data_IF_484286280061
#
_entry.id   IF_484286280061
#
_cell.length_a   1.000
_cell.length_b   1.000
_cell.length_c   1.000
_cell.angle_alpha   90.00
_cell.angle_beta   90.00
_cell.angle_gamma   90.00
#
_symmetry.space_group_name_H-M   'P 1'
#
loop_
_entity.id
_entity.type
_entity.pdbx_description
1 polymer ?
#
# COMPACT_ATOMS: atom_id res chain seq x y z
N UNK A 1 -31.91 3.67 29.14
CA UNK A 1 -31.46 4.42 28.77
C UNK A 1 -31.03 3.96 27.46
N UNK A 2 -31.55 4.31 26.54
CA UNK A 2 -30.94 3.69 24.91
C UNK A 2 -29.48 4.73 24.76
N UNK A 3 -28.30 4.40 25.15
CA UNK A 3 -27.25 5.25 24.29
C UNK A 3 -26.93 4.81 22.91
N UNK A 4 -27.47 5.20 22.04
CA UNK A 4 -27.30 5.26 20.89
C UNK A 4 -25.49 5.47 20.46
N UNK A 5 -24.94 4.56 20.91
CA UNK A 5 -23.40 5.13 20.63
C UNK A 5 -22.96 5.18 19.05
N UNK A 6 -22.71 6.52 19.36
CA UNK A 6 -22.18 7.18 17.71
C UNK A 6 -20.75 6.25 17.14
N UNK A 7 -21.61 5.33 16.89
CA UNK A 7 -20.24 4.23 15.66
C UNK A 7 -19.61 5.52 14.89
N UNK A 8 -18.95 5.76 14.92
CA UNK A 8 -17.82 6.37 14.12
C UNK A 8 -18.00 6.20 12.63
N UNK A 9 -18.03 7.27 12.06
CA UNK A 9 -18.87 6.80 10.72
C UNK A 9 -17.51 6.52 9.64
N UNK A 10 -16.88 5.28 9.17
CA UNK A 10 -16.03 4.95 8.08
C UNK A 10 -16.01 5.75 7.00
N UNK A 11 -14.73 6.37 6.36
CA UNK A 11 -14.63 7.07 5.24
C UNK A 11 -14.02 5.97 4.25
N UNK A 12 -14.76 6.10 3.30
CA UNK A 12 -14.17 5.30 2.05
C UNK A 12 -13.04 6.03 1.59
N UNK A 13 -12.01 5.18 1.08
CA UNK A 13 -11.00 6.20 0.25
C UNK A 13 -11.07 4.95 -1.21
N UNK A 14 -10.44 5.85 -2.17
CA UNK A 14 -10.08 5.04 -3.79
C UNK A 14 -8.55 4.93 -3.94
N UNK A 15 -7.65 4.18 -3.43
CA UNK A 15 -6.01 4.35 -3.87
C UNK A 15 -6.16 3.68 -5.32
N UNK A 16 -7.24 2.98 -5.96
CA UNK A 16 -7.11 2.37 -7.07
C UNK A 16 -6.46 3.41 -8.34
N UNK A 17 -6.88 4.58 -8.25
CA UNK A 17 -6.80 5.54 -9.29
C UNK A 17 -5.08 6.38 -8.80
N UNK A 18 -4.41 5.25 -7.61
CA UNK A 18 -3.04 6.55 -7.57
C UNK A 18 -2.31 5.04 -7.73
N UNK A 19 -2.65 3.83 -7.80
CA UNK A 19 -2.00 2.54 -8.04
C UNK A 19 -1.43 2.81 -9.44
N UNK A 20 -2.31 3.30 -10.28
CA UNK A 20 -2.53 3.02 -11.93
C UNK A 20 -1.20 4.10 -12.24
N UNK A 21 -1.16 5.06 -11.47
CA UNK A 21 0.40 5.99 -11.55
C UNK A 21 1.53 5.52 -11.57
N UNK A 22 1.81 3.98 -11.11
CA UNK A 22 2.71 3.28 -11.41
C UNK A 22 3.18 2.94 -12.44
N UNK A 23 2.33 3.21 -13.56
CA UNK A 23 2.35 2.87 -15.15
C UNK A 23 1.97 3.97 -16.46
N UNK A 24 1.51 5.27 -15.44
CA UNK A 24 0.89 6.08 -16.55
C UNK A 24 1.96 7.49 -16.29
N UNK A 25 2.36 7.39 -15.01
CA UNK A 25 3.50 8.92 -14.47
C UNK A 25 4.77 8.05 -14.10
N UNK A 26 5.43 7.79 -15.26
CA UNK A 26 6.93 7.31 -15.34
C UNK A 26 7.77 8.31 -15.43
N UNK A 27 9.05 8.14 -14.58
CA UNK A 27 10.42 8.71 -15.18
C UNK A 27 10.43 8.50 -15.99
N UNK A 28 11.68 9.53 -16.70
CA UNK A 28 12.27 9.40 -17.74
C UNK A 28 13.52 8.53 -18.04
N UNK A 29 14.02 7.62 -16.82
CA UNK A 29 14.27 6.67 -16.79
C UNK A 29 14.41 5.38 -18.20
N UNK A 30 15.00 4.67 -18.37
CA UNK A 30 14.84 3.75 -19.94
C UNK A 30 14.25 2.51 -19.38
N UNK A 31 14.88 2.15 -17.87
CA UNK A 31 14.39 1.16 -17.33
C UNK A 31 12.87 1.38 -16.90
N UNK A 32 12.79 2.44 -16.48
CA UNK A 32 11.55 2.92 -16.02
C UNK A 32 10.13 2.33 -16.96
N UNK A 33 10.26 3.50 -17.91
CA UNK A 33 9.85 2.95 -19.35
C UNK A 33 9.70 1.65 -19.90
N UNK A 34 10.35 1.10 -20.19
CA UNK A 34 10.80 -0.24 -20.36
C UNK A 34 9.66 -1.49 -19.61
N UNK A 35 9.88 -0.86 -18.03
CA UNK A 35 8.94 -2.07 -16.93
C UNK A 35 7.82 -1.30 -16.25
N UNK A 36 7.89 -0.70 -16.55
CA UNK A 36 6.87 0.08 -15.32
C UNK A 36 5.36 0.50 -16.51
N UNK A 37 5.05 -0.52 -16.85
CA UNK A 37 3.76 -0.83 -18.01
C UNK A 37 2.17 -1.17 -17.63
N UNK A 38 1.87 -0.78 -18.30
CA UNK A 38 0.23 -1.79 -18.03
C UNK A 38 0.13 -2.91 -17.92
N UNK A 39 1.06 -3.44 -18.83
CA UNK A 39 1.07 -4.89 -19.26
C UNK A 39 1.67 -5.32 -18.17
N UNK A 40 3.13 -5.40 -17.71
CA UNK A 40 3.16 -5.25 -16.42
C UNK A 40 3.19 -5.55 -15.30
N UNK A 41 2.45 -4.29 -14.83
CA UNK A 41 1.79 -3.83 -13.97
C UNK A 41 0.44 -3.84 -14.08
N UNK A 42 -0.29 -5.64 -13.89
CA UNK A 42 -1.49 -5.66 -14.01
C UNK A 42 -2.11 -6.20 -12.76
N UNK A 43 -1.92 -6.06 -11.85
CA UNK A 43 -2.39 -6.21 -10.25
C UNK A 43 -2.28 -7.54 -9.87
N UNK A 44 -1.82 -8.39 -10.52
CA UNK A 44 -1.49 -9.55 -10.48
C UNK A 44 -0.52 -9.58 -9.26
N UNK A 45 -0.14 -11.00 -8.39
CA UNK A 45 0.89 -11.44 -7.50
C UNK A 45 2.65 -11.48 -8.24
N UNK A 46 2.15 -11.75 -9.67
CA UNK A 46 3.73 -12.21 -10.25
C UNK A 46 3.81 -10.52 -10.52
N UNK A 47 2.68 -9.96 -10.79
CA UNK A 47 3.20 -8.26 -11.19
C UNK A 47 3.99 -7.43 -10.24
N UNK A 48 3.90 -7.57 -8.71
CA UNK A 48 4.74 -7.20 -7.67
C UNK A 48 6.31 -7.51 -8.11
N UNK A 49 6.56 -8.44 -9.19
CA UNK A 49 8.19 -9.08 -9.21
C UNK A 49 8.96 -7.44 -9.91
N UNK A 50 7.83 -7.12 -10.63
CA UNK A 50 8.36 -5.66 -11.36
C UNK A 50 8.75 -4.55 -10.12
N UNK A 51 7.84 -4.29 -9.48
CA UNK A 51 7.86 -3.40 -8.16
C UNK A 51 8.86 -3.95 -6.93
N UNK A 52 9.46 -5.06 -6.82
CA UNK A 52 10.57 -5.51 -6.27
C UNK A 52 11.61 -4.98 -7.20
N UNK A 53 11.88 -5.00 -8.37
CA UNK A 53 12.81 -4.95 -9.66
C UNK A 53 12.86 -3.01 -9.30
N UNK A 54 12.19 -2.35 -8.79
CA UNK A 54 11.45 -1.26 -9.35
C UNK A 54 12.41 -0.46 -7.97
N UNK A 55 12.24 -0.59 -6.84
CA UNK A 55 12.62 -0.07 -5.41
C UNK A 55 13.45 -0.60 -4.86
N UNK A 56 14.45 -1.52 -5.90
CA UNK A 56 15.92 -2.14 -5.57
C UNK A 56 16.48 -1.26 -6.40
N UNK A 57 16.41 -0.50 -7.47
CA UNK A 57 16.73 0.26 -8.64
C UNK A 57 16.32 1.79 -7.52
N UNK A 58 15.48 2.18 -7.16
CA UNK A 58 15.45 3.19 -6.38
C UNK A 58 16.50 3.31 -5.05
N UNK A 59 16.26 2.39 -4.01
CA UNK A 59 17.35 2.36 -3.05
C UNK A 59 18.81 2.41 -3.86
N UNK A 60 19.32 1.80 -4.45
CA UNK A 60 20.97 1.34 -4.75
C UNK A 60 21.56 1.91 -6.07
N UNK A 61 20.37 2.42 -6.56
CA UNK A 61 21.07 3.84 -7.82
C UNK A 61 21.25 5.02 -7.57
N UNK A 62 22.23 5.64 -7.81
CA UNK A 62 22.43 7.24 -7.61
C UNK A 62 20.73 8.17 -8.29
N UNK A 63 20.47 7.76 -9.18
CA UNK A 63 18.93 8.06 -9.99
C UNK A 63 18.31 7.99 -9.12
N UNK A 64 17.81 6.58 -8.80
CA UNK A 64 17.05 6.07 -7.79
C UNK A 64 16.83 6.64 -6.58
N UNK A 65 18.19 7.40 -6.09
CA UNK A 65 18.06 7.11 -4.23
C UNK A 65 17.90 8.85 -4.84
N UNK A 66 18.01 9.64 -5.38
CA UNK A 66 17.82 11.77 -5.62
C UNK A 66 16.04 11.13 -5.81
N UNK A 67 15.64 10.68 -6.34
CA UNK A 67 14.27 10.31 -6.75
C UNK A 67 13.38 10.08 -5.69
N UNK A 68 13.96 9.29 -5.01
CA UNK A 68 13.88 8.84 -3.85
C UNK A 68 13.35 9.44 -2.50
N UNK A 69 14.60 10.44 -2.36
CA UNK A 69 14.88 11.51 -1.49
C UNK A 69 13.51 12.97 -1.73
N UNK A 70 13.88 12.95 -2.76
CA UNK A 70 12.97 14.27 -3.74
C UNK A 70 11.80 13.92 -3.20
N UNK A 71 10.89 12.17 -3.41
CA UNK A 71 9.58 12.06 -3.30
C UNK A 71 9.40 10.80 -2.85
N UNK A 72 9.95 10.99 -1.46
CA UNK A 72 9.72 9.95 -1.06
C UNK A 72 8.05 9.36 -0.47
N UNK A 73 7.17 10.51 0.03
CA UNK A 73 5.63 10.72 0.62
C UNK A 73 5.04 9.93 -1.00
N UNK A 74 5.25 10.23 -1.86
CA UNK A 74 4.49 9.90 -3.04
C UNK A 74 5.13 8.83 -3.55
N UNK A 75 6.32 8.10 -3.73
CA UNK A 75 6.66 6.93 -4.17
C UNK A 75 6.05 6.06 -3.07
N UNK A 76 6.53 6.02 -1.64
CA UNK A 76 5.38 5.20 -0.48
C UNK A 76 3.95 4.96 -1.48
N UNK A 77 3.05 6.35 -1.39
CA UNK A 77 1.44 6.15 -1.80
C UNK A 77 1.05 5.20 -2.97
N UNK A 78 1.97 6.00 -4.18
CA UNK A 78 1.73 5.11 -5.32
C UNK A 78 1.68 3.60 -5.37
N UNK A 79 3.65 3.47 -4.27
CA UNK A 79 3.92 1.88 -4.56
C UNK A 79 2.97 1.12 -3.49
N UNK A 80 2.68 1.43 -2.25
CA UNK A 80 1.39 1.45 -1.24
C UNK A 80 0.12 1.22 -1.72
N UNK A 81 -0.06 1.69 -2.75
CA UNK A 81 -1.66 1.59 -3.50
C UNK A 81 -1.50 0.52 -4.16
N UNK A 82 -0.56 0.44 -5.10
CA UNK A 82 -0.29 -0.73 -5.94
C UNK A 82 -0.34 -1.94 -5.60
N UNK A 83 0.69 -2.31 -4.70
CA UNK A 83 0.55 -3.42 -3.32
C UNK A 83 -0.81 -3.79 -2.61
N UNK A 84 -1.44 -2.87 -2.02
CA UNK A 84 -2.71 -2.71 -1.53
C UNK A 84 -3.84 -3.52 -2.94
N UNK A 85 -3.94 -2.85 -3.50
CA UNK A 85 -4.74 -3.14 -4.59
C UNK A 85 -4.51 -4.58 -5.31
N UNK A 86 -3.37 -5.38 -5.17
CA UNK A 86 -2.88 -6.75 -5.46
C UNK A 86 -3.73 -7.44 -4.44
N UNK A 87 -3.26 -6.98 -3.44
CA UNK A 87 -3.58 -7.82 -1.96
C UNK A 87 -5.27 -7.99 -2.28
N UNK A 88 -6.00 -7.18 -2.43
CA UNK A 88 -7.16 -6.37 -2.21
C UNK A 88 -8.02 -7.83 -3.27
N UNK A 89 -7.18 -7.66 -4.61
CA UNK A 89 -7.54 -8.61 -5.59
C UNK A 89 -7.65 -10.00 -5.10
N UNK A 90 -6.63 -10.39 -4.50
CA UNK A 90 -6.17 -12.00 -4.64
C UNK A 90 -7.05 -12.39 -3.02
N UNK A 91 -7.53 -11.66 -2.24
CA UNK A 91 -7.76 -11.97 -1.16
C UNK A 91 -9.74 -12.46 -1.11
N UNK A 92 -9.84 -11.86 -2.55
CA UNK A 92 -11.22 -12.15 -2.78
C UNK A 92 -12.58 -12.05 -1.69
N UNK A 93 -12.06 -11.07 -0.29
CA UNK A 93 -13.22 -11.42 0.79
C UNK A 93 -13.71 -9.18 0.82
N UNK A 94 -14.06 -9.09 1.76
CA UNK A 94 -14.97 -7.76 2.28
C UNK A 94 -13.31 -6.73 3.10
N UNK A 95 -12.93 -6.61 1.70
CA UNK A 95 -11.44 -5.56 2.57
C UNK A 95 -11.65 -4.40 1.34
N UNK A 96 -11.55 -2.92 2.07
CA UNK A 96 -11.16 -1.90 1.16
C UNK A 96 -10.77 -0.85 1.87
N UNK A 97 -10.43 -0.12 0.77
CA UNK A 97 -9.56 1.29 1.33
C UNK A 97 -10.45 2.52 2.00
N UNK A 98 -10.22 2.71 3.74
CA UNK A 98 -10.61 3.47 4.19
C UNK A 98 -9.60 4.54 4.89
N UNK A 99 -9.52 5.76 5.00
CA UNK A 99 -9.15 6.30 6.17
C UNK A 99 -8.74 5.87 7.18
N UNK A 100 -7.59 6.05 7.88
CA UNK A 100 -7.14 5.23 8.81
C UNK A 100 -7.63 5.96 10.05
N UNK A 101 -7.94 7.08 10.52
CA UNK A 101 -8.80 7.99 11.01
C UNK A 101 -9.78 7.33 11.69
N UNK A 102 -10.53 7.42 10.64
CA UNK A 102 -11.92 6.65 10.54
C UNK A 102 -12.02 5.05 10.91
N UNK A 103 -11.08 4.37 10.94
CA UNK A 103 -11.07 3.16 11.35
C UNK A 103 -10.60 3.15 12.26
N UNK A 104 -9.54 3.72 13.27
CA UNK A 104 -9.30 3.85 14.43
C UNK A 104 -10.76 4.59 15.49
N UNK A 105 -11.55 5.56 15.15
CA UNK A 105 -12.83 5.65 15.59
C UNK A 105 -13.71 4.39 15.50
N UNK A 106 -13.71 3.93 14.32
CA UNK A 106 -14.62 2.83 14.40
C UNK A 106 -14.55 1.51 15.44
N UNK A 107 -13.05 1.05 14.73
CA UNK A 107 -12.24 -0.44 15.40
C UNK A 107 -11.66 -0.50 16.71
N UNK A 108 -12.08 -1.09 17.85
CA UNK A 108 -11.63 -0.85 19.13
C UNK A 108 -10.23 -1.58 19.64
N UNK A 109 -9.45 -2.44 17.80
CA UNK A 109 -8.95 -3.01 17.95
C UNK A 109 -8.17 -2.99 17.22
N UNK A 110 -8.49 -1.89 16.21
CA UNK A 110 -6.75 -0.74 15.88
C UNK A 110 -6.37 0.16 16.30
N UNK A 111 -5.12 -0.56 17.04
CA UNK A 111 -4.12 0.37 18.10
C UNK A 111 -3.80 1.76 16.97
N UNK A 112 -3.86 2.61 17.08
CA UNK A 112 -3.84 3.99 16.12
C UNK A 112 -2.25 3.93 16.29
N UNK A 113 -1.21 3.82 16.74
CA UNK A 113 0.40 3.50 16.60
C UNK A 113 0.79 4.21 15.18
N UNK A 114 0.13 3.76 14.08
CA UNK A 114 0.87 4.11 12.88
C UNK A 114 -0.34 5.54 12.28
N UNK A 115 -0.69 6.33 12.99
CA UNK A 115 -1.59 7.62 12.85
C UNK A 115 -0.28 8.73 12.80
N UNK A 116 0.97 8.48 13.05
CA UNK A 116 1.61 9.72 13.55
C UNK A 116 1.97 10.37 12.01
N UNK A 117 1.56 10.42 10.81
CA UNK A 117 2.25 10.74 9.25
C UNK A 117 0.78 10.88 8.46
N UNK A 118 0.52 12.19 8.07
CA UNK A 118 -0.49 12.74 6.96
C UNK A 118 -1.54 11.82 6.63
N UNK A 119 -2.92 11.29 7.40
CA UNK A 119 -4.20 10.19 6.52
C UNK A 119 -3.61 9.31 5.89
N UNK A 120 -3.25 8.16 6.41
CA UNK A 120 -3.07 7.14 5.77
C UNK A 120 -4.05 6.21 5.64
N UNK A 121 -4.22 5.74 4.12
CA UNK A 121 -5.40 4.86 3.85
C UNK A 121 -4.72 3.24 4.12
N UNK A 122 -5.87 2.73 4.50
CA UNK A 122 -6.06 0.93 4.90
C UNK A 122 -6.73 0.26 4.57
N UNK A 123 -6.14 -0.71 4.30
CA UNK A 123 -7.15 -2.24 3.57
C UNK A 123 -7.60 -2.63 5.12
N UNK A 124 -9.10 -2.29 5.40
CA UNK A 124 -9.78 -2.82 6.25
C UNK A 124 -11.03 -3.47 6.08
N UNK A 125 -11.19 -4.66 6.64
CA UNK A 125 -12.41 -5.78 6.78
C UNK A 125 -13.28 -6.20 7.90
N UNK A 126 -14.19 -5.18 7.74
CA UNK A 126 -15.06 -4.46 8.70
C UNK A 126 -16.00 -5.85 9.50
N UNK A 127 -15.82 -7.19 8.42
CA UNK A 127 -16.28 -8.24 9.12
C UNK A 127 -15.54 -8.79 10.17
N UNK A 128 -14.20 -9.02 9.52
CA UNK A 128 -13.30 -9.84 10.33
C UNK A 128 -12.59 -8.51 11.85
N UNK A 129 -13.01 -7.19 11.47
CA UNK A 129 -11.63 -6.08 11.87
C UNK A 129 -10.46 -6.21 12.21
N UNK A 130 -10.25 -6.91 10.82
CA UNK A 130 -8.89 -6.78 10.42
C UNK A 130 -8.34 -5.67 9.54
N UNK A 131 -7.07 -4.73 9.88
CA UNK A 131 -6.79 -3.85 9.30
C UNK A 131 -4.93 -4.26 8.16
N UNK A 132 -5.04 -3.89 7.16
CA UNK A 132 -3.70 -4.49 6.72
C UNK A 132 -3.15 -3.30 6.30
N UNK A 133 -1.84 -2.76 6.60
CA UNK A 133 -1.02 -1.35 6.13
C UNK A 133 -0.10 -1.42 5.03
N UNK A 134 -0.88 -1.51 3.66
CA UNK A 134 0.54 -1.64 2.69
C UNK A 134 1.22 -0.37 2.94
N UNK A 135 0.72 0.74 2.84
CA UNK A 135 1.63 2.03 2.46
C UNK A 135 2.79 2.68 3.74
N UNK A 136 2.18 1.55 5.13
CA UNK A 136 3.61 1.96 6.28
C UNK A 136 4.09 0.58 5.95
N UNK A 137 4.16 -0.29 5.33
CA UNK A 137 4.63 -1.35 5.01
C UNK A 137 5.60 -0.83 4.10
N UNK A 138 5.56 -0.46 3.03
CA UNK A 138 6.57 0.49 2.23
C UNK A 138 7.27 1.51 2.70
N UNK A 139 6.79 2.19 3.17
CA UNK A 139 7.38 3.30 4.18
C UNK A 139 8.72 3.01 4.71
N UNK A 140 8.41 1.70 5.78
CA UNK A 140 9.45 0.93 6.35
C UNK A 140 10.25 0.26 5.63
N UNK A 141 9.97 -0.74 4.46
CA UNK A 141 10.85 -0.87 3.21
C UNK A 141 11.95 -0.22 2.30
N UNK A 142 11.47 0.97 2.20
CA UNK A 142 12.17 2.39 1.86
C UNK A 142 13.41 2.90 2.40
N UNK A 143 12.49 2.92 3.75
CA UNK A 143 14.03 3.52 4.59
C UNK A 143 14.72 2.70 5.42
N UNK A 144 14.99 1.08 4.69
CA UNK A 144 15.43 0.61 5.29
C UNK A 144 14.96 -0.52 6.41
N UNK A 145 14.00 -0.58 7.16
CA UNK A 145 13.83 -1.17 8.67
C UNK A 145 12.29 -1.73 8.26
N UNK A 146 12.36 -2.51 7.18
CA UNK A 146 11.34 -3.60 6.92
C UNK A 146 11.74 -4.79 7.53
N UNK A 147 10.73 -5.80 7.72
CA UNK A 147 10.68 -7.26 8.12
C UNK A 147 11.16 -8.19 7.30
N UNK A 148 10.30 -7.50 6.00
CA UNK A 148 10.32 -8.23 4.45
C UNK A 148 11.66 -7.70 3.79
N UNK A 149 12.37 -8.41 3.10
CA UNK A 149 13.77 -8.54 1.91
C UNK A 149 12.53 -7.78 0.74
N UNK A 150 11.76 -8.53 0.57
CA UNK A 150 10.86 -7.69 -1.30
C UNK A 150 9.28 -8.22 -0.78
N UNK A 151 8.41 -7.11 -1.62
CA UNK A 151 7.29 -6.79 -1.44
C UNK A 151 6.18 -8.40 -1.88
N UNK A 152 7.10 -9.16 -2.65
CA UNK A 152 6.28 -10.72 -3.32
C UNK A 152 6.09 -11.31 -2.26
N UNK A 153 6.96 -11.68 -0.71
CA UNK A 153 6.58 -12.36 0.30
C UNK A 153 5.80 -12.01 0.97
N UNK A 154 5.95 -10.33 1.40
CA UNK A 154 4.77 -9.93 2.01
C UNK A 154 3.47 -9.93 1.87
N UNK A 155 3.38 -9.51 0.58
CA UNK A 155 2.18 -9.96 -0.80
C UNK A 155 1.15 -11.39 -0.14
N UNK A 156 2.23 -12.40 -0.55
CA UNK A 156 1.47 -14.00 -0.43
C UNK A 156 1.52 -14.21 0.90
N UNK A 157 2.13 -14.05 1.72
CA UNK A 157 1.68 -14.28 3.36
C UNK A 157 0.99 -13.54 4.23
N UNK A 158 0.77 -12.02 3.27
CA UNK A 158 -0.54 -11.13 3.61
C UNK A 158 -2.20 -11.84 3.07
N UNK A 159 -1.95 -12.22 1.79
CA UNK A 159 -2.98 -12.90 0.80
C UNK A 159 -3.23 -14.53 1.83
N UNK A 160 -2.18 -14.89 2.08
CA UNK A 160 -2.55 -16.76 2.80
C UNK A 160 -3.00 -16.26 4.05
N UNK A 161 -2.62 -15.24 5.21
CA UNK A 161 -3.16 -15.96 6.03
C UNK A 161 -4.67 -14.27 6.41
N UNK A 162 -4.94 -13.79 5.30
CA UNK A 162 -6.48 -13.56 5.04
C UNK A 162 -7.44 -13.77 3.72
N UNK A 163 -6.88 -15.10 3.29
CA UNK A 163 -7.45 -15.78 2.22
C UNK A 163 -8.55 -16.39 3.22
#
# INVERSE_FOLDING_TARGET
MFGFSNRAKLKKDDLKGIAKLMYQDVSDDSWDKENLTKRNLDFTIESVRYIDMYTKRLMNTGFGAELLNKHFDNLVIRIGAYIGEVIKNNIRQDFYWYESDSVYNYSPNFDGEYSNTKTQSVLYSKKRDIVILPLNLVSQFLKGNSPYSNFLTYVEETIEKNS
#
